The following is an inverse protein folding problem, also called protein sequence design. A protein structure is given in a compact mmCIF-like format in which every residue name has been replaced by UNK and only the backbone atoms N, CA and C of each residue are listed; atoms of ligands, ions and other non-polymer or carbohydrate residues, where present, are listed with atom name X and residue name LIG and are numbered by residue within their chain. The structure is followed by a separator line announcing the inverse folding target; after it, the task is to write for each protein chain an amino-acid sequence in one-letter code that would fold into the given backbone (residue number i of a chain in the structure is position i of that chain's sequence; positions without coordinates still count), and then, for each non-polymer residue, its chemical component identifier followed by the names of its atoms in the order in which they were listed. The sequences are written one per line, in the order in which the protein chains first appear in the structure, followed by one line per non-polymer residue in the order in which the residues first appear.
data_IF_374586030734
#
_entry.id   IF_374586030734
#
_cell.length_a   1.000
_cell.length_b   1.000
_cell.length_c   1.000
_cell.angle_alpha   90.00
_cell.angle_beta   90.00
_cell.angle_gamma   90.00
#
_symmetry.space_group_name_H-M   'P 1'
#
loop_
_entity.id
_entity.type
_entity.pdbx_description
1 polymer ?
#
# COMPACT_ATOMS: atom_id res chain seq x y z
N UNK A 1 8.41 -13.73 -16.03
CA UNK A 1 8.07 -13.66 -16.34
C UNK A 1 7.46 -13.29 -15.96
N UNK A 2 6.91 -13.33 -16.29
CA UNK A 2 6.03 -12.86 -16.64
C UNK A 2 5.30 -12.54 -15.82
N UNK A 3 5.34 -12.54 -14.98
CA UNK A 3 4.75 -12.59 -14.73
C UNK A 3 4.28 -11.34 -14.76
N UNK A 4 4.92 -11.32 -14.58
CA UNK A 4 5.09 -10.13 -15.00
C UNK A 4 4.23 -9.41 -15.34
N UNK A 5 3.60 -9.47 -16.21
CA UNK A 5 2.70 -8.98 -16.97
C UNK A 5 1.78 -8.63 -15.75
N UNK A 6 1.71 -9.12 -14.56
CA UNK A 6 0.65 -8.80 -13.81
C UNK A 6 0.92 -7.34 -13.27
N UNK A 7 2.03 -7.62 -13.00
CA UNK A 7 2.87 -6.13 -12.17
C UNK A 7 2.33 -5.00 -13.84
N UNK A 8 2.37 -5.14 -14.95
CA UNK A 8 2.26 -4.55 -16.27
C UNK A 8 0.83 -3.81 -15.72
N UNK A 9 -0.33 -5.18 -15.79
CA UNK A 9 -1.50 -4.85 -15.84
C UNK A 9 -1.90 -4.06 -14.42
N UNK A 10 -1.22 -3.76 -13.62
CA UNK A 10 -1.52 -2.82 -12.25
C UNK A 10 -0.18 -2.37 -12.31
N UNK A 11 0.58 -1.44 -12.52
CA UNK A 11 1.57 -0.70 -12.21
C UNK A 11 1.10 0.41 -10.74
N UNK A 12 0.12 0.55 -10.69
CA UNK A 12 -0.33 0.94 -9.45
C UNK A 12 -0.14 0.50 -8.59
N UNK A 13 -0.99 -1.00 -8.25
CA UNK A 13 -0.06 -1.84 -7.05
C UNK A 13 1.05 -2.07 -6.98
N UNK A 14 1.66 -1.67 -8.07
CA UNK A 14 3.65 -1.85 -7.41
C UNK A 14 4.19 -1.05 -7.39
N UNK A 15 3.66 0.33 -8.01
CA UNK A 15 3.66 1.88 -6.79
C UNK A 15 3.51 1.81 -5.60
N UNK A 16 2.03 1.43 -5.34
CA UNK A 16 1.82 1.25 -3.58
C UNK A 16 2.57 0.84 -3.17
N UNK A 17 2.94 -0.79 -3.53
CA UNK A 17 3.97 -1.66 -2.78
C UNK A 17 5.23 -1.28 -2.21
N UNK A 18 6.20 -0.22 -3.52
CA UNK A 18 7.15 0.43 -3.66
C UNK A 18 7.23 1.35 -2.44
N UNK A 19 5.92 2.51 -2.82
CA UNK A 19 6.05 3.89 -1.59
C UNK A 19 6.18 3.30 -0.04
N UNK A 20 5.51 1.88 -0.14
CA UNK A 20 5.31 1.17 1.52
C UNK A 20 6.36 0.83 1.81
N UNK A 21 7.12 0.37 0.97
CA UNK A 21 8.54 -0.11 1.17
C UNK A 21 9.73 0.63 1.97
N UNK A 22 9.25 2.18 0.82
CA UNK A 22 10.61 3.14 1.22
C UNK A 22 10.13 3.08 2.53
N UNK A 23 9.11 3.49 3.02
CA UNK A 23 8.95 4.24 4.48
C UNK A 23 9.04 2.82 5.34
N UNK A 24 9.39 1.50 4.99
CA UNK A 24 8.97 0.59 5.81
C UNK A 24 9.67 -0.71 5.27
N UNK A 25 11.56 -0.55 5.45
CA UNK A 25 11.83 -1.36 4.60
C UNK A 25 11.45 -3.07 4.70
N UNK A 26 11.48 -3.11 6.01
CA UNK A 26 10.79 -4.41 6.67
C UNK A 26 9.69 -4.84 5.94
N UNK A 27 8.94 -4.11 5.36
CA UNK A 27 7.54 -4.86 5.03
C UNK A 27 7.07 -5.63 4.28
N UNK A 28 6.42 -6.59 4.50
CA UNK A 28 5.65 -7.73 3.44
C UNK A 28 4.01 -6.74 3.30
N UNK A 29 4.07 -6.35 1.84
CA UNK A 29 3.46 -5.51 1.52
C UNK A 29 2.19 -6.31 0.21
N UNK A 30 1.11 -6.81 0.46
CA UNK A 30 0.55 -7.77 -0.50
C UNK A 30 -0.54 -6.29 -1.01
N UNK A 31 -0.91 -6.27 -2.12
CA UNK A 31 -1.87 -5.40 -2.73
C UNK A 31 -2.86 -5.63 -3.40
N UNK A 32 -4.23 -5.34 -3.93
CA UNK A 32 -4.87 -6.27 -4.37
C UNK A 32 -6.20 -5.21 -5.04
N UNK A 33 -6.41 -5.22 -6.35
CA UNK A 33 -6.85 -4.12 -7.09
C UNK A 33 -8.71 -4.60 -6.63
N UNK A 34 -9.40 -3.49 -6.25
CA UNK A 34 -10.90 -4.06 -6.79
C UNK A 34 -11.39 -3.50 -8.09
N UNK A 35 -11.97 -1.94 -7.88
CA UNK A 35 -12.54 -0.97 -9.65
C UNK A 35 -11.43 -1.14 -9.49
N UNK A 36 -11.31 0.00 -10.41
CA UNK A 36 -10.17 1.26 -10.43
C UNK A 36 -10.10 2.52 -9.84
N UNK A 37 -8.85 2.58 -9.58
CA UNK A 37 -8.18 3.25 -8.33
C UNK A 37 -8.80 2.76 -6.76
N UNK A 38 -9.58 1.40 -6.75
CA UNK A 38 -9.91 1.16 -5.22
C UNK A 38 -8.70 0.20 -5.03
N UNK A 39 -8.22 -0.02 -4.02
CA UNK A 39 -7.22 -1.33 -3.82
C UNK A 39 -7.55 -1.48 -1.59
N UNK A 40 -6.85 -3.13 -1.90
CA UNK A 40 -6.74 -3.49 -0.65
C UNK A 40 -5.57 -3.67 -0.70
N UNK A 41 -4.97 -3.52 0.74
CA UNK A 41 -3.59 -3.12 0.84
C UNK A 41 -3.39 -3.94 2.53
N UNK A 42 -2.56 -4.90 2.83
CA UNK A 42 -1.96 -5.49 3.68
C UNK A 42 -0.51 -5.15 4.16
N UNK A 43 -0.20 -5.04 4.95
CA UNK A 43 1.23 -4.96 5.65
C UNK A 43 1.99 -5.42 6.75
N UNK A 44 2.65 -6.08 6.63
CA UNK A 44 3.24 -6.57 7.96
C UNK A 44 4.34 -6.22 8.13
N UNK A 45 4.54 -5.52 9.32
CA UNK A 45 6.07 -5.06 9.92
C UNK A 45 5.97 -5.01 11.56
N UNK A 46 7.66 -5.49 11.50
CA UNK A 46 7.90 -4.85 13.22
C UNK A 46 7.72 -3.56 13.77
N UNK A 47 7.57 -2.67 12.88
CA UNK A 47 7.47 -1.38 13.28
C UNK A 47 6.17 -0.65 13.73
N UNK A 48 5.22 -2.00 13.47
CA UNK A 48 3.75 -1.64 13.89
C UNK A 48 3.34 -2.49 15.12
N UNK A 49 4.55 -2.60 15.67
CA UNK A 49 4.60 -3.29 17.34
C UNK A 49 4.55 -2.20 18.46
N UNK A 50 3.58 -2.19 19.37
CA UNK A 50 3.02 -1.40 20.62
C UNK A 50 2.92 -0.23 19.52
N UNK A 51 2.53 -0.41 18.29
CA UNK A 51 1.64 0.86 18.01
C UNK A 51 0.26 0.58 18.32
N UNK A 52 -0.73 1.70 18.12
CA UNK A 52 -1.89 2.10 18.20
C UNK A 52 -2.19 1.43 16.49
N UNK A 53 -3.30 0.89 16.16
CA UNK A 53 -4.22 0.70 14.81
C UNK A 53 -4.30 2.34 14.19
N UNK A 54 -4.70 3.12 14.53
CA UNK A 54 -4.49 4.91 14.29
C UNK A 54 -2.90 4.58 13.49
N UNK A 55 -1.92 4.80 14.60
CA UNK A 55 -0.90 5.30 14.28
C UNK A 55 0.22 4.07 13.30
N UNK A 56 -0.72 2.93 12.99
CA UNK A 56 -0.15 1.74 12.02
C UNK A 56 -0.85 2.97 10.32
N UNK A 57 -1.82 2.87 10.77
CA UNK A 57 -2.73 3.68 8.95
C UNK A 57 -1.75 4.54 9.11
N UNK A 58 -1.50 5.69 10.50
CA UNK A 58 -1.07 6.50 9.72
C UNK A 58 0.12 6.75 8.51
N UNK A 59 1.26 5.57 9.32
CA UNK A 59 2.55 5.65 8.56
C UNK A 59 1.94 4.81 7.26
N UNK A 60 1.42 4.23 7.24
CA UNK A 60 0.81 3.56 5.66
C UNK A 60 0.47 4.65 4.95
N UNK A 61 -0.61 5.42 5.03
CA UNK A 61 -1.02 6.47 4.33
C UNK A 61 -0.38 7.59 4.32
N UNK A 62 0.96 7.70 5.13
CA UNK A 62 1.80 8.87 4.91
C UNK A 62 2.47 8.72 3.48
N UNK A 63 2.76 7.36 3.61
CA UNK A 63 3.59 7.06 2.73
C UNK A 63 2.88 6.78 1.03
N UNK A 64 1.90 6.41 1.32
CA UNK A 64 1.07 6.39 -0.07
C UNK A 64 0.95 7.75 -0.29
N UNK A 65 0.28 9.13 0.43
CA UNK A 65 -0.33 9.76 0.13
C UNK A 65 0.31 10.51 -1.33
N UNK A 66 1.52 10.63 -1.58
CA UNK A 66 1.72 11.42 -3.74
C UNK A 66 0.95 10.73 -4.02
N UNK A 67 0.34 9.46 -4.01
CA UNK A 67 0.00 8.61 -5.21
C UNK A 67 -1.62 8.66 -4.60
N UNK A 68 -2.05 9.52 -3.96
CA UNK A 68 -3.64 9.98 -3.54
C UNK A 68 -4.07 11.37 -3.81
N UNK A 69 -3.42 12.09 -4.24
CA UNK A 69 -3.15 13.46 -4.03
C UNK A 69 -3.37 13.74 -5.62
N UNK A 70 -4.33 14.93 -6.06
CA UNK A 70 -3.99 15.16 -7.45
C UNK A 70 -5.38 14.85 -7.94
N UNK A 71 -5.75 15.59 -8.89
CA UNK A 71 -6.47 15.18 -10.07
C UNK A 71 -6.22 14.16 -10.96
N UNK A 72 -5.21 13.82 -11.07
CA UNK A 72 -4.87 12.23 -11.68
C UNK A 72 -3.68 11.31 -10.92
N UNK A 73 -4.54 11.51 -9.69
CA UNK A 73 -3.62 10.53 -8.78
C UNK A 73 -4.18 8.95 -9.25
N UNK A 74 -3.45 7.95 -9.08
CA UNK A 74 -3.75 6.78 -9.44
C UNK A 74 -4.83 5.93 -8.57
N UNK A 75 -3.82 6.35 -7.34
CA UNK A 75 -5.04 5.74 -6.11
C UNK A 75 -6.75 6.75 -5.66
N UNK A 76 -7.79 6.17 -5.85
CA UNK A 76 -8.68 7.05 -5.85
C UNK A 76 -9.18 6.86 -4.01
N UNK A 77 -8.91 5.74 -3.60
CA UNK A 77 -9.37 4.86 -2.02
C UNK A 77 -8.90 3.87 -2.04
N UNK A 78 -8.79 3.66 -0.89
CA UNK A 78 -7.91 2.27 -0.06
C UNK A 78 -9.06 1.92 0.40
N UNK A 79 -10.10 1.11 -0.25
CA UNK A 79 -11.10 0.41 0.63
C UNK A 79 -10.94 -0.38 1.61
N UNK A 80 -10.19 -1.21 2.27
CA UNK A 80 -9.00 -1.40 3.02
C UNK A 80 -7.98 -1.65 3.09
N UNK A 81 -7.37 -1.02 4.75
CA UNK A 81 -6.13 -1.35 4.79
C UNK A 81 -5.88 -2.34 5.88
N UNK A 82 -5.24 -3.33 6.35
CA UNK A 82 -4.70 -4.36 7.05
C UNK A 82 -3.14 -3.98 7.55
N UNK A 83 -2.60 -3.89 8.95
CA UNK A 83 -2.01 -3.68 9.38
C UNK A 83 -0.83 -4.30 10.76
N UNK A 84 -0.32 -5.30 11.09
CA UNK A 84 0.58 -5.99 11.93
C UNK A 84 1.78 -5.84 12.06
N UNK A 85 2.16 -6.64 13.10
CA UNK A 85 3.33 -6.90 13.36
C UNK A 85 3.16 -8.31 13.24
N UNK A 86 4.06 -8.53 12.79
CA UNK A 86 4.75 -10.69 12.84
C UNK A 86 4.41 -11.29 13.43
#
# INVERSE_FOLDING_TARGET
MALTSLGAADGVAAQIESAIRAAVPDARVQVKAGGAGHYEVSVVSEVFRDKSMVQQHQLVYRAITPLMTGAAAPVHAMDRLLTQAP
#
